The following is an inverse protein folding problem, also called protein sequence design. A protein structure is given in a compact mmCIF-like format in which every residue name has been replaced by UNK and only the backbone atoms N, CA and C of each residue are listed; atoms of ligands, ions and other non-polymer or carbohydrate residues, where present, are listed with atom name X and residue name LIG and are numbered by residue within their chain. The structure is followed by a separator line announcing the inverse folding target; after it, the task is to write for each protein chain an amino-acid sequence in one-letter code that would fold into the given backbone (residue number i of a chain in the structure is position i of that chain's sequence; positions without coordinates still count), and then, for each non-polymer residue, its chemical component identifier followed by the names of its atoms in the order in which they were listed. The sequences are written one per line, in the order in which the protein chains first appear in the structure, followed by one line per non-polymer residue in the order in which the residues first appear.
data_IF_395129525032
#
_entry.id   IF_395129525032
#
_cell.length_a   1.000
_cell.length_b   1.000
_cell.length_c   1.000
_cell.angle_alpha   90.00
_cell.angle_beta   90.00
_cell.angle_gamma   90.00
#
_symmetry.space_group_name_H-M   'P 1'
#
loop_
_entity.id
_entity.type
_entity.pdbx_description
1 polymer ?
#
# COMPACT_ATOMS: atom_id res chain seq x y z
N UNK A 1 22.51 28.75 -23.08
CA UNK A 1 22.16 28.44 -21.78
C UNK A 1 21.40 27.01 -21.73
N UNK A 2 22.42 25.84 -20.80
CA UNK A 2 22.11 24.63 -20.72
C UNK A 2 20.72 24.39 -19.70
N UNK A 3 19.47 24.22 -20.28
CA UNK A 3 18.53 24.26 -19.61
C UNK A 3 18.76 22.30 -18.89
N UNK A 4 18.76 22.48 -17.42
CA UNK A 4 18.66 21.40 -16.81
C UNK A 4 17.65 20.80 -16.55
N UNK A 5 17.07 19.87 -16.93
CA UNK A 5 15.61 18.81 -16.74
C UNK A 5 15.78 18.42 -15.59
N UNK A 6 15.19 18.47 -14.45
CA UNK A 6 15.24 17.93 -12.98
C UNK A 6 14.03 17.19 -13.54
N UNK A 7 14.35 15.66 -12.96
CA UNK A 7 13.58 14.40 -13.38
C UNK A 7 13.42 14.07 -11.97
N UNK A 8 12.50 13.25 -11.83
CA UNK A 8 12.13 12.69 -10.28
C UNK A 8 13.29 11.30 -10.56
N UNK A 9 13.53 10.98 -9.18
CA UNK A 9 14.81 9.46 -8.80
C UNK A 9 14.03 8.86 -7.73
N UNK A 10 12.27 9.25 -7.52
CA UNK A 10 11.86 8.79 -6.41
C UNK A 10 10.54 8.32 -7.01
N UNK A 11 9.66 7.41 -6.11
CA UNK A 11 8.06 7.67 -6.25
C UNK A 11 7.54 8.75 -5.63
N UNK A 12 8.36 9.38 -4.82
CA UNK A 12 7.87 10.22 -3.69
C UNK A 12 7.90 11.63 -4.37
N UNK A 13 9.29 11.96 -5.45
CA UNK A 13 9.38 13.05 -6.13
C UNK A 13 8.14 13.14 -7.40
N UNK A 14 7.28 12.13 -7.76
CA UNK A 14 6.61 12.56 -8.82
C UNK A 14 5.39 12.98 -8.31
N UNK A 15 5.23 14.06 -9.68
CA UNK A 15 4.10 15.38 -9.39
C UNK A 15 3.11 14.56 -9.45
N UNK A 16 1.50 15.43 -8.89
CA UNK A 16 0.48 14.53 -8.66
C UNK A 16 -0.27 13.76 -10.49
N UNK A 17 -0.07 14.52 -11.14
CA UNK A 17 0.10 14.18 -12.57
C UNK A 17 0.34 13.13 -13.06
N UNK A 18 1.88 13.01 -12.53
CA UNK A 18 2.80 11.83 -12.99
C UNK A 18 2.64 10.55 -12.30
N UNK A 19 2.77 10.59 -11.32
CA UNK A 19 2.03 9.74 -9.78
C UNK A 19 0.68 9.23 -10.61
N UNK A 20 -0.45 9.83 -10.69
CA UNK A 20 -1.77 9.21 -11.29
C UNK A 20 -1.28 8.87 -12.92
N UNK A 21 -0.94 9.06 -13.50
CA UNK A 21 -0.54 8.35 -14.78
C UNK A 21 0.05 7.29 -14.70
N UNK A 22 1.74 7.02 -14.03
CA UNK A 22 2.54 6.28 -13.89
C UNK A 22 1.87 5.21 -13.19
N UNK A 23 0.88 5.35 -11.56
CA UNK A 23 0.52 4.08 -11.02
C UNK A 23 -0.58 3.53 -11.88
N UNK A 24 -1.76 4.49 -12.95
CA UNK A 24 -2.98 3.60 -13.89
C UNK A 24 -2.13 2.98 -14.46
N UNK A 25 -0.55 2.94 -15.32
CA UNK A 25 0.07 2.01 -16.19
C UNK A 25 0.58 0.76 -15.11
N UNK A 26 1.10 0.87 -14.10
CA UNK A 26 1.99 0.33 -13.01
C UNK A 26 0.42 -0.87 -12.82
N UNK A 27 -0.68 0.03 -12.40
CA UNK A 27 -1.69 -1.60 -12.36
C UNK A 27 -2.11 -2.38 -13.17
N UNK A 28 -2.40 -2.17 -14.60
CA UNK A 28 -2.48 -1.86 -15.50
C UNK A 28 -1.43 -3.09 -16.70
N UNK A 29 -0.28 -2.99 -16.34
CA UNK A 29 0.82 -4.12 -17.52
C UNK A 29 0.17 -5.46 -16.97
N UNK A 30 0.97 -6.25 -18.10
CA UNK A 30 0.98 -7.65 -17.75
C UNK A 30 2.36 -8.03 -18.50
N UNK A 31 2.96 -9.30 -19.18
CA UNK A 31 3.99 -9.83 -19.65
C UNK A 31 3.65 -8.88 -20.96
N UNK A 32 2.69 -9.23 -21.63
CA UNK A 32 2.56 -8.94 -23.09
C UNK A 32 3.14 -7.15 -23.44
N UNK A 33 2.47 -6.23 -22.66
CA UNK A 33 2.86 -4.59 -22.61
C UNK A 33 3.75 -4.09 -21.97
N UNK A 34 4.19 -5.28 -21.26
CA UNK A 34 5.06 -4.23 -20.10
C UNK A 34 6.58 -3.70 -20.57
N UNK A 35 6.85 -3.75 -21.64
CA UNK A 35 8.17 -3.08 -22.65
C UNK A 35 7.41 -1.41 -22.91
N UNK A 36 6.05 -1.62 -23.10
CA UNK A 36 5.43 -0.53 -23.94
C UNK A 36 5.05 0.48 -22.48
N UNK A 37 4.55 -0.17 -21.17
CA UNK A 37 4.07 0.45 -20.29
C UNK A 37 5.09 1.37 -19.69
N UNK A 38 6.38 0.40 -19.39
CA UNK A 38 7.55 0.91 -18.85
C UNK A 38 7.99 2.36 -19.84
N UNK A 39 8.00 1.68 -21.16
CA UNK A 39 8.37 2.81 -21.93
C UNK A 39 7.94 4.39 -21.73
N UNK A 40 6.61 4.05 -21.66
CA UNK A 40 5.35 5.42 -21.30
C UNK A 40 5.69 6.07 -19.99
N UNK A 41 5.49 5.07 -18.71
CA UNK A 41 6.13 5.82 -17.49
C UNK A 41 7.54 6.26 -17.84
N UNK A 42 8.36 5.92 -18.31
CA UNK A 42 9.81 7.12 -18.80
C UNK A 42 9.37 7.77 -18.98
N UNK A 43 8.46 8.04 -20.29
CA UNK A 43 8.07 9.24 -21.29
C UNK A 43 7.51 10.17 -20.39
N UNK A 44 6.62 10.19 -19.33
CA UNK A 44 5.78 10.78 -18.19
C UNK A 44 6.82 11.53 -17.19
N UNK A 45 7.73 10.71 -16.92
CA UNK A 45 8.92 10.84 -16.07
C UNK A 45 9.50 12.69 -16.79
N UNK A 46 9.32 12.82 -17.96
CA UNK A 46 9.99 13.75 -18.51
C UNK A 46 9.04 14.44 -18.70
N UNK A 47 7.90 14.96 -18.66
CA UNK A 47 6.52 15.46 -18.89
C UNK A 47 6.42 15.82 -17.13
N UNK A 48 6.53 17.18 -17.30
CA UNK A 48 5.72 18.06 -15.65
C UNK A 48 4.07 17.77 -16.38
N UNK A 49 3.68 17.88 -16.97
CA UNK A 49 2.05 17.99 -17.33
C UNK A 49 1.51 17.23 -18.92
N UNK A 50 0.43 17.13 -18.42
CA UNK A 50 -0.23 16.52 -19.96
C UNK A 50 -0.01 18.18 -21.03
N UNK A 51 -0.11 17.65 -22.13
CA UNK A 51 -0.26 19.12 -22.97
C UNK A 51 1.04 19.07 -24.21
N UNK A 52 0.65 20.05 -24.97
CA UNK A 52 1.22 20.10 -26.44
C UNK A 52 2.62 20.35 -26.39
N UNK A 53 3.04 21.45 -25.91
CA UNK A 53 4.48 22.26 -25.04
C UNK A 53 5.22 20.83 -24.53
N UNK A 54 4.73 19.97 -23.82
CA UNK A 54 5.23 18.56 -23.28
C UNK A 54 5.37 17.70 -24.05
N UNK A 55 4.81 17.18 -24.77
CA UNK A 55 4.64 16.56 -25.90
C UNK A 55 5.90 17.23 -26.88
N UNK A 56 6.45 18.34 -27.17
CA UNK A 56 7.27 19.11 -28.05
C UNK A 56 8.35 18.87 -27.68
N UNK A 57 7.85 18.92 -26.16
CA UNK A 57 10.02 18.83 -25.19
C UNK A 57 10.18 17.58 -25.46
N UNK A 58 9.64 16.51 -25.01
CA UNK A 58 9.59 14.89 -25.25
C UNK A 58 9.88 14.23 -26.33
N UNK A 59 9.32 15.66 -27.49
CA UNK A 59 9.68 14.77 -29.29
C UNK A 59 11.45 15.17 -29.23
N UNK A 60 11.84 16.17 -28.86
CA UNK A 60 12.52 17.00 -28.99
C UNK A 60 14.15 16.13 -28.39
N UNK A 61 13.73 15.84 -26.86
CA UNK A 61 14.38 15.03 -26.13
C UNK A 61 14.84 13.70 -26.69
N UNK A 62 13.33 13.09 -27.35
CA UNK A 62 13.63 11.77 -27.70
C UNK A 62 14.62 11.39 -29.40
N UNK A 63 14.94 12.60 -30.29
CA UNK A 63 15.47 12.70 -31.18
C UNK A 63 17.08 12.82 -30.66
N UNK A 64 17.11 13.89 -29.69
CA UNK A 64 18.65 13.79 -29.43
C UNK A 64 19.81 12.88 -27.95
N UNK A 65 18.59 12.20 -27.28
CA UNK A 65 19.02 11.23 -26.37
C UNK A 65 18.48 9.97 -26.46
N UNK A 66 19.12 8.74 -26.65
CA UNK A 66 19.30 7.43 -26.63
C UNK A 66 17.95 7.15 -25.63
N UNK A 67 17.31 6.16 -26.25
CA UNK A 67 15.81 5.70 -24.79
C UNK A 67 16.96 4.62 -23.69
N UNK A 68 17.87 4.29 -24.13
CA UNK A 68 19.00 3.96 -22.49
C UNK A 68 19.18 4.55 -21.91
N UNK A 69 19.01 5.55 -22.20
CA UNK A 69 20.00 6.71 -21.39
C UNK A 69 18.63 7.07 -20.58
N UNK A 70 17.41 7.58 -21.18
CA UNK A 70 16.69 8.12 -20.84
C UNK A 70 15.83 6.85 -19.63
N UNK A 71 16.14 5.62 -19.83
CA UNK A 71 15.59 4.28 -18.83
C UNK A 71 16.19 4.08 -17.67
N UNK A 72 17.52 4.57 -17.69
CA UNK A 72 18.61 5.23 -16.30
C UNK A 72 17.85 5.44 -15.42
N UNK A 73 17.23 6.81 -15.56
CA UNK A 73 16.13 7.65 -14.65
C UNK A 73 15.17 7.01 -14.44
N UNK A 74 14.38 6.03 -15.00
CA UNK A 74 13.18 5.02 -14.59
C UNK A 74 13.78 3.85 -13.71
N UNK A 75 14.70 3.43 -13.54
CA UNK A 75 15.41 2.53 -12.52
C UNK A 75 14.21 2.15 -11.46
N UNK A 76 13.70 2.98 -11.00
CA UNK A 76 13.02 2.91 -9.59
C UNK A 76 11.60 2.68 -9.57
N UNK A 77 11.09 2.43 -11.00
CA UNK A 77 9.91 2.22 -11.45
C UNK A 77 9.75 0.99 -11.38
N UNK A 78 10.99 0.04 -12.12
CA UNK A 78 10.86 -1.50 -11.97
C UNK A 78 10.90 -2.49 -10.58
N UNK A 79 11.17 -1.06 -9.39
CA UNK A 79 10.74 -1.41 -8.03
C UNK A 79 9.49 -1.21 -7.41
N UNK A 80 9.11 -1.75 -6.56
CA UNK A 80 7.94 -2.26 -6.16
C UNK A 80 7.46 -0.06 -5.56
N UNK A 81 6.37 0.17 -5.36
CA UNK A 81 5.75 1.71 -4.97
C UNK A 81 6.52 1.89 -3.51
N UNK A 82 7.12 3.09 -3.24
CA UNK A 82 7.67 3.37 -1.97
C UNK A 82 7.15 4.79 -1.70
N UNK A 83 5.66 4.78 -1.29
CA UNK A 83 4.69 5.67 -1.14
C UNK A 83 4.85 5.60 0.28
N UNK A 84 4.84 6.96 1.52
CA UNK A 84 4.78 6.97 2.85
C UNK A 84 3.63 7.72 3.27
N UNK A 85 3.31 8.90 2.31
CA UNK A 85 1.71 9.72 3.00
C UNK A 85 1.09 9.91 2.00
N UNK A 86 -0.68 9.38 2.31
CA UNK A 86 -1.63 9.96 1.78
C UNK A 86 -1.69 11.11 1.11
N UNK A 87 -2.43 11.36 -0.03
CA UNK A 87 -3.10 12.45 -0.47
C UNK A 87 -3.99 13.15 0.68
N UNK A 88 -4.07 14.73 0.62
CA UNK A 88 -5.03 15.42 1.56
C UNK A 88 -6.29 15.59 0.44
N UNK A 89 -7.59 15.31 1.45
CA UNK A 89 -8.61 15.30 0.85
C UNK A 89 -9.16 16.14 1.35
N UNK A 90 -10.00 17.36 1.50
CA UNK A 90 -10.72 18.57 1.95
C UNK A 90 -11.72 18.21 2.65
N UNK A 91 -12.07 18.68 4.35
CA UNK A 91 -12.75 17.73 5.30
C UNK A 91 -12.02 16.32 5.41
N UNK A 92 -11.58 16.04 5.58
CA UNK A 92 -10.92 13.96 6.10
C UNK A 92 -9.40 14.29 6.68
N UNK A 93 -9.18 13.63 7.42
CA UNK A 93 -8.25 13.35 8.00
C UNK A 93 -7.99 12.29 7.72
N UNK A 94 -6.23 12.43 7.11
CA UNK A 94 -5.41 11.27 6.19
C UNK A 94 -4.75 10.56 7.86
N UNK A 95 -4.52 9.95 7.30
CA UNK A 95 -3.43 9.16 8.82
C UNK A 95 -2.02 9.26 8.71
N UNK A 96 -1.31 8.93 9.91
CA UNK A 96 -0.13 9.67 9.61
C UNK A 96 0.36 8.76 8.95
N UNK A 97 1.74 9.53 8.42
CA UNK A 97 2.71 8.52 7.42
C UNK A 97 3.01 6.53 7.70
N UNK A 98 3.00 6.26 6.84
CA UNK A 98 3.31 4.85 7.12
C UNK A 98 2.19 4.18 7.71
N UNK A 99 1.00 4.58 8.49
CA UNK A 99 -0.21 4.13 8.95
C UNK A 99 0.25 4.32 10.71
N UNK A 100 0.83 5.70 10.80
CA UNK A 100 1.57 5.65 12.58
C UNK A 100 0.44 5.17 13.34
N UNK A 101 -0.37 6.01 12.87
CA UNK A 101 -1.78 6.55 13.64
C UNK A 101 -3.05 5.74 13.74
N UNK A 102 -2.79 4.51 12.81
CA UNK A 102 -3.61 3.88 12.69
C UNK A 102 -4.10 3.01 13.67
N UNK A 103 -5.68 2.82 14.58
CA UNK A 103 -5.94 1.91 14.95
C UNK A 103 -6.23 0.41 14.75
N UNK A 104 -5.86 -0.80 15.20
CA UNK A 104 -6.05 -1.66 14.62
C UNK A 104 -7.53 -2.43 14.16
N UNK A 105 -8.40 -1.83 14.81
CA UNK A 105 -9.94 -1.65 14.23
C UNK A 105 -10.00 -1.01 12.62
N UNK A 106 -9.13 0.14 12.51
CA UNK A 106 -9.65 0.49 10.79
C UNK A 106 -8.80 -0.38 9.80
N UNK A 107 -7.49 -0.82 10.15
CA UNK A 107 -6.61 -1.56 9.77
C UNK A 107 -7.61 -2.97 9.11
N UNK A 108 -8.42 -3.52 9.93
CA UNK A 108 -8.44 -4.49 9.92
C UNK A 108 -9.65 -4.53 8.29
N UNK A 109 -10.72 -3.25 8.57
CA UNK A 109 -11.55 -2.58 7.41
C UNK A 109 -10.30 -2.44 6.15
N UNK A 110 -9.55 -1.81 6.07
CA UNK A 110 -8.36 -1.44 5.53
C UNK A 110 -8.16 -3.17 4.73
N UNK A 111 -7.47 -3.44 5.73
CA UNK A 111 -7.06 -4.92 5.12
C UNK A 111 -7.73 -5.70 4.06
N UNK A 112 -9.26 -6.45 5.10
CA UNK A 112 -10.22 -6.51 4.03
C UNK A 112 -11.01 -6.41 2.74
N UNK A 113 -10.55 -4.87 2.30
CA UNK A 113 -10.84 -4.35 1.19
C UNK A 113 -10.21 -4.29 0.16
N UNK A 114 -9.10 -4.18 0.91
CA UNK A 114 -7.79 -4.17 0.26
C UNK A 114 -6.87 -5.69 -0.61
N UNK A 115 -7.60 -6.74 0.61
CA UNK A 115 -7.69 -8.26 0.05
C UNK A 115 -8.57 -8.20 -1.40
N UNK A 116 -9.88 -7.66 -1.19
CA UNK A 116 -10.82 -7.92 -2.03
C UNK A 116 -10.47 -7.38 -3.32
N UNK A 117 -9.76 -6.43 -3.39
CA UNK A 117 -9.40 -5.48 -4.40
C UNK A 117 -8.67 -6.25 -4.79
N UNK A 118 -7.48 -6.07 -4.00
CA UNK A 118 -6.51 -7.19 -5.10
C UNK A 118 -6.91 -8.58 -5.77
N UNK A 119 -7.52 -9.10 -4.96
CA UNK A 119 -8.25 -10.30 -5.68
C UNK A 119 -9.06 -10.26 -7.33
N UNK A 120 -10.10 -8.95 -6.84
CA UNK A 120 -11.53 -8.99 -7.72
C UNK A 120 -10.88 -7.68 -8.93
N UNK A 121 -9.73 -6.89 -8.51
CA UNK A 121 -9.63 -5.74 -9.38
C UNK A 121 -10.81 -5.13 -9.23
N UNK A 122 -11.89 -5.36 -8.56
CA UNK A 122 -13.13 -4.13 -8.80
C UNK A 122 -12.76 -2.95 -8.10
N UNK A 123 -13.72 -1.94 -8.44
CA UNK A 123 -13.52 -0.67 -8.18
C UNK A 123 -14.53 -0.27 -6.96
N UNK A 124 -15.17 -1.18 -6.77
CA UNK A 124 -16.13 -1.03 -5.60
C UNK A 124 -14.94 -1.57 -4.33
N UNK A 125 -14.33 -2.58 -4.41
CA UNK A 125 -13.48 -2.46 -3.39
C UNK A 125 -12.39 -1.42 -3.27
N UNK A 126 -11.66 -0.77 -3.91
CA UNK A 126 -11.19 0.35 -4.17
C UNK A 126 -11.54 1.11 -3.43
N UNK A 127 -12.73 1.32 -3.45
CA UNK A 127 -13.48 2.81 -3.10
C UNK A 127 -13.73 2.99 -1.81
N UNK A 128 -14.16 1.83 -1.40
CA UNK A 128 -14.44 1.19 -0.23
C UNK A 128 -12.92 0.99 0.46
N UNK A 129 -12.18 0.79 0.16
CA UNK A 129 -10.09 1.02 0.96
C UNK A 129 -10.44 2.22 1.07
N UNK A 130 -10.60 3.17 0.36
CA UNK A 130 -9.89 4.46 -0.04
C UNK A 130 -11.17 5.53 1.16
N UNK A 131 -12.47 4.60 0.99
CA UNK A 131 -13.33 5.18 2.04
C UNK A 131 -12.55 4.69 3.77
N UNK A 132 -11.78 4.01 3.87
CA UNK A 132 -11.93 3.24 5.56
C UNK A 132 -10.48 4.13 5.75
N UNK A 133 -10.06 4.32 4.91
CA UNK A 133 -8.19 5.02 5.26
C UNK A 133 -8.42 6.64 5.98
N UNK A 134 -9.27 7.21 5.83
CA UNK A 134 -9.57 8.81 6.31
C UNK A 134 -10.94 8.46 7.08
N UNK A 135 -10.83 9.53 7.80
CA UNK A 135 -11.25 9.76 9.21
C UNK A 135 -12.20 11.53 8.77
N UNK A 136 -13.49 11.59 9.76
CA UNK A 136 -13.77 12.86 10.36
C UNK A 136 -13.40 13.46 11.38
N UNK A 137 -12.43 12.63 12.32
CA UNK A 137 -12.21 13.08 13.52
C UNK A 137 -10.81 12.43 13.80
N UNK A 138 -10.47 12.03 14.86
CA UNK A 138 -9.06 11.89 15.64
C UNK A 138 -9.21 10.39 15.85
N UNK A 139 -10.48 9.90 15.50
CA UNK A 139 -10.48 8.58 15.24
C UNK A 139 -11.38 7.78 14.79
N UNK A 140 -11.17 6.78 14.17
CA UNK A 140 -11.92 5.73 13.13
C UNK A 140 -13.25 5.44 13.94
N UNK A 141 -14.21 5.53 12.95
CA UNK A 141 -15.51 5.00 13.61
C UNK A 141 -16.52 4.62 12.47
N UNK A 142 -16.76 3.63 11.99
CA UNK A 142 -16.99 2.93 10.99
C UNK A 142 -18.56 3.21 10.69
N UNK A 143 -19.40 4.20 11.42
CA UNK A 143 -20.51 4.57 11.57
C UNK A 143 -20.56 5.78 10.25
N UNK A 144 -19.27 6.17 10.17
CA UNK A 144 -18.95 7.44 9.39
C UNK A 144 -18.52 7.24 8.39
N UNK A 145 -18.56 5.94 7.68
CA UNK A 145 -18.34 5.10 6.01
C UNK A 145 -19.03 6.13 5.09
N UNK A 146 -20.31 5.84 5.22
CA UNK A 146 -20.96 6.19 4.06
C UNK A 146 -21.27 7.74 4.24
N UNK A 147 -20.37 8.66 5.13
CA UNK A 147 -20.27 9.92 4.77
C UNK A 147 -18.79 10.16 4.17
N UNK A 148 -18.01 9.76 4.83
CA UNK A 148 -16.46 9.52 4.32
C UNK A 148 -16.36 9.27 2.73
N UNK A 149 -17.51 7.93 2.58
CA UNK A 149 -17.57 7.79 1.09
C UNK A 149 -18.08 9.05 0.02
N UNK A 150 -19.16 9.97 0.71
CA UNK A 150 -19.42 11.09 0.14
C UNK A 150 -18.56 12.05 -0.13
N UNK A 151 -17.45 11.95 0.10
CA UNK A 151 -15.96 13.00 0.07
C UNK A 151 -15.20 12.16 -1.26
N UNK A 152 -14.87 10.79 -0.91
CA UNK A 152 -14.04 10.67 -1.66
C UNK A 152 -14.67 9.66 -2.62
N UNK A 153 -15.97 9.79 -3.01
CA UNK A 153 -16.73 9.47 -4.40
C UNK A 153 -16.32 10.47 -5.81
N UNK A 154 -16.10 11.80 -4.59
CA UNK A 154 -15.64 12.80 -6.21
C UNK A 154 -14.52 12.39 -6.32
N UNK A 155 -13.14 11.74 -5.87
CA UNK A 155 -12.25 11.75 -6.36
C UNK A 155 -12.67 10.78 -7.69
N UNK A 156 -11.52 11.12 -8.82
CA UNK A 156 -11.03 10.31 -9.74
C UNK A 156 -10.64 8.65 -9.72
N UNK A 157 -10.82 7.44 -10.54
CA UNK A 157 -10.46 6.51 -10.51
C UNK A 157 -8.98 6.76 -9.95
N UNK A 158 -8.21 7.52 -11.23
CA UNK A 158 -6.43 7.63 -10.77
C UNK A 158 -6.54 8.09 -9.43
N UNK A 159 -6.93 8.31 -8.79
CA UNK A 159 -6.98 9.08 -7.55
C UNK A 159 -6.95 7.50 -6.06
N UNK A 160 -8.06 7.57 -6.89
CA UNK A 160 -8.37 5.79 -5.92
C UNK A 160 -7.27 5.20 -6.23
N UNK A 161 -6.67 4.74 -7.46
CA UNK A 161 -5.47 4.18 -7.84
C UNK A 161 -4.54 4.13 -6.83
N UNK A 162 -3.83 5.71 -7.25
CA UNK A 162 -2.76 6.13 -6.37
C UNK A 162 -3.18 5.83 -4.62
N UNK A 163 -4.18 6.25 -4.12
CA UNK A 163 -4.47 5.99 -2.51
C UNK A 163 -4.60 4.68 -2.42
N UNK A 164 -4.56 4.17 -3.11
CA UNK A 164 -4.32 2.14 -3.06
C UNK A 164 -3.09 1.81 -3.25
N UNK A 165 -2.45 1.68 -4.01
CA UNK A 165 -1.27 2.13 -4.34
C UNK A 165 -0.27 2.55 -2.75
N UNK A 166 -0.67 3.51 -2.84
CA UNK A 166 -0.01 4.21 -1.43
C UNK A 166 -0.30 3.22 -0.31
N UNK A 167 -1.16 2.33 0.15
CA UNK A 167 -1.63 1.69 1.15
C UNK A 167 -1.01 0.62 0.86
N UNK A 168 -0.58 -0.18 0.08
CA UNK A 168 -0.15 -0.87 -0.38
C UNK A 168 1.61 -0.84 -0.26
N UNK A 169 2.03 -0.29 -0.56
CA UNK A 169 3.42 0.39 0.01
C UNK A 169 3.55 0.41 1.35
N UNK A 170 2.49 1.15 2.36
CA UNK A 170 2.69 1.37 3.45
C UNK A 170 2.16 0.02 4.34
N UNK A 171 1.64 -0.66 3.71
CA UNK A 171 1.41 -2.54 4.62
C UNK A 171 2.70 -3.47 3.75
N UNK A 172 3.38 -3.15 2.52
CA UNK A 172 4.65 -3.78 2.55
C UNK A 172 5.45 -3.37 3.64
N UNK A 173 5.75 -2.16 3.85
CA UNK A 173 6.87 -1.46 5.07
C UNK A 173 6.27 -2.46 6.53
N UNK A 174 4.88 -2.48 6.57
CA UNK A 174 4.51 -3.01 7.85
C UNK A 174 5.27 -4.24 7.92
N UNK A 175 4.99 -5.01 6.68
CA UNK A 175 5.46 -6.42 6.22
C UNK A 175 6.91 -6.61 6.67
N UNK A 176 7.85 -5.45 6.18
CA UNK A 176 8.82 -5.80 6.50
C UNK A 176 9.63 -5.53 8.25
N UNK A 177 8.69 -4.67 8.55
CA UNK A 177 9.20 -4.35 10.15
C UNK A 177 8.54 -5.58 10.76
N UNK A 178 8.08 -6.21 10.75
CA UNK A 178 7.17 -7.25 11.14
C UNK A 178 7.10 -8.99 10.99
N UNK A 179 8.83 -9.49 10.77
CA UNK A 179 8.65 -10.47 9.56
C UNK A 179 8.64 -11.88 10.26
N UNK A 180 8.16 -11.98 11.64
CA UNK A 180 7.64 -12.70 12.51
C UNK A 180 6.29 -13.08 12.19
N UNK A 181 5.49 -12.41 11.68
CA UNK A 181 4.12 -11.88 11.38
C UNK A 181 3.69 -11.99 9.47
N UNK A 182 4.85 -11.77 9.21
CA UNK A 182 4.50 -12.10 7.66
C UNK A 182 6.08 -12.48 7.56
N UNK A 183 6.02 -13.52 7.60
CA UNK A 183 7.55 -14.42 7.04
C UNK A 183 7.69 -14.33 5.38
N UNK A 184 8.71 -14.09 4.69
CA UNK A 184 9.20 -14.30 3.64
C UNK A 184 9.23 -15.74 3.12
N UNK A 185 8.69 -16.08 2.21
CA UNK A 185 9.03 -17.22 1.23
C UNK A 185 11.09 -17.66 1.52
N UNK A 186 10.56 -18.83 1.94
CA UNK A 186 12.62 -19.60 2.02
C UNK A 186 13.24 -19.84 0.95
N UNK A 187 12.14 -20.05 -0.34
CA UNK A 187 12.87 -20.16 -1.79
C UNK A 187 12.03 -18.90 -2.45
N UNK A 188 12.48 -18.89 -2.91
CA UNK A 188 11.49 -17.33 -4.25
C UNK A 188 11.12 -18.30 -5.73
N UNK A 189 11.84 -19.59 -5.50
CA UNK A 189 11.15 -20.37 -6.61
C UNK A 189 10.05 -21.23 -6.20
N UNK A 190 9.79 -21.31 -4.81
CA UNK A 190 9.01 -22.45 -4.58
C UNK A 190 7.47 -21.54 -4.83
N UNK A 191 6.72 -21.23 -5.88
CA UNK A 191 5.30 -21.02 -6.25
C UNK A 191 4.48 -21.84 -5.32
N UNK A 192 3.88 -20.88 -4.63
CA UNK A 192 2.79 -21.22 -3.47
C UNK A 192 2.25 -22.19 -3.46
N UNK A 193 2.40 -23.77 -2.98
CA UNK A 193 2.06 -25.03 -3.17
C UNK A 193 0.53 -24.86 -3.23
N UNK A 194 -0.54 -24.08 -2.66
CA UNK A 194 -1.58 -23.95 -2.12
C UNK A 194 -1.74 -22.24 -1.50
N UNK A 195 -3.15 -21.67 -2.46
CA UNK A 195 -3.29 -20.70 -2.05
C UNK A 195 -3.96 -20.68 -0.76
N UNK A 196 -3.30 -20.23 -0.10
CA UNK A 196 -3.58 -20.27 1.70
C UNK A 196 -4.59 -19.10 1.25
N UNK A 197 -5.99 -19.65 2.40
CA UNK A 197 -6.92 -18.81 2.17
C UNK A 197 -6.90 -17.69 3.00
N UNK A 198 -7.06 -16.42 2.81
CA UNK A 198 -6.95 -15.32 3.11
C UNK A 198 -8.11 -15.40 4.55
N UNK A 199 -7.19 -15.44 5.96
CA UNK A 199 -8.14 -14.96 7.44
C UNK A 199 -7.83 -13.55 7.57
N UNK A 200 -9.40 -13.28 7.33
CA UNK A 200 -9.65 -11.27 7.76
C UNK A 200 -8.89 -11.09 9.22
N UNK A 201 -8.40 -10.16 9.14
CA UNK A 201 -7.24 -9.48 10.10
C UNK A 201 -8.46 -9.34 11.37
N UNK A 202 -9.92 -9.31 11.67
CA UNK A 202 -10.68 -9.37 12.31
C UNK A 202 -10.70 -10.72 13.18
N UNK A 203 -10.42 -11.79 12.47
CA UNK A 203 -10.43 -13.10 13.23
C UNK A 203 -9.16 -13.45 13.98
N UNK A 204 -8.15 -12.62 13.71
CA UNK A 204 -6.81 -12.31 13.89
C UNK A 204 -7.08 -11.62 15.80
N UNK A 205 -7.52 -10.74 15.53
CA UNK A 205 -7.71 -9.78 17.02
C UNK A 205 -8.83 -11.06 17.75
N UNK A 206 -9.83 -11.02 16.81
CA UNK A 206 -10.88 -12.44 18.57
C UNK A 206 -10.06 -13.18 18.51
N UNK A 207 -8.85 -14.03 17.89
CA UNK A 207 -8.45 -15.16 18.25
C UNK A 207 -7.15 -14.81 19.38
N UNK A 208 -6.44 -13.92 19.24
CA UNK A 208 -5.71 -13.53 20.20
C UNK A 208 -6.27 -12.69 21.79
N UNK A 209 -7.46 -12.29 21.79
CA UNK A 209 -8.45 -11.86 22.73
C UNK A 209 -8.88 -12.93 23.64
N UNK A 210 -8.78 -14.34 22.64
CA UNK A 210 -9.70 -15.34 23.38
C UNK A 210 -8.25 -16.15 23.76
N UNK A 211 -7.36 -16.30 23.17
CA UNK A 211 -6.71 -17.22 23.44
C UNK A 211 -5.46 -16.85 24.35
N UNK A 212 -5.27 -16.19 24.68
CA UNK A 212 -4.29 -15.13 26.12
C UNK A 212 -4.90 -14.92 27.78
N UNK A 213 -4.79 -15.85 28.28
CA UNK A 213 -5.52 -15.78 30.02
C UNK A 213 -4.74 -14.63 30.48
N UNK A 214 -3.84 -13.89 30.38
CA UNK A 214 -3.22 -12.48 30.27
C UNK A 214 -4.12 -11.49 30.15
N UNK A 215 -4.65 -11.62 28.78
CA UNK A 215 -5.03 -10.54 27.85
C UNK A 215 -4.16 -9.38 27.48
N UNK A 216 -3.29 -9.50 26.79
CA UNK A 216 -1.76 -8.32 27.23
C UNK A 216 -2.39 -7.29 26.20
N UNK A 217 -3.88 -7.46 25.15
CA UNK A 217 -4.22 -6.37 24.40
C UNK A 217 -5.50 -5.84 24.91
N UNK A 218 -5.56 -6.43 26.63
CA UNK A 218 -7.34 -5.76 27.23
C UNK A 218 -8.45 -7.08 26.47
N UNK A 219 -9.59 -6.31 26.65
CA UNK A 219 -10.47 -6.53 25.97
C UNK A 219 -10.65 -6.43 24.42
N UNK A 220 -11.58 -6.71 23.65
CA UNK A 220 -11.84 -6.50 22.53
C UNK A 220 -12.05 -4.96 21.95
N UNK A 221 -12.86 -4.48 23.19
CA UNK A 221 -12.32 -3.08 22.99
C UNK A 221 -11.18 -2.72 23.11
N UNK A 222 -10.69 -2.33 23.98
CA UNK A 222 -9.34 -2.38 24.05
C UNK A 222 -8.13 -2.53 22.58
N UNK A 223 -8.07 -3.67 22.61
CA UNK A 223 -7.55 -4.27 21.71
C UNK A 223 -7.97 -3.24 20.22
N UNK A 224 -9.20 -3.17 19.99
CA UNK A 224 -9.74 -2.24 18.71
C UNK A 224 -9.02 -1.11 18.68
N UNK A 225 -9.04 -0.61 19.41
CA UNK A 225 -8.31 0.94 19.27
C UNK A 225 -7.03 0.77 19.83
N UNK A 226 -6.34 -0.20 19.33
CA UNK A 226 -4.75 -0.30 20.25
C UNK A 226 -4.20 0.05 18.59
N UNK A 227 -3.24 1.34 18.61
CA UNK A 227 -2.54 1.28 17.54
C UNK A 227 -1.83 0.36 16.91
N UNK A 228 -1.70 0.47 15.08
CA UNK A 228 -1.18 -1.00 14.76
C UNK A 228 0.16 -1.89 14.69
N UNK A 229 1.09 -0.31 15.22
CA UNK A 229 2.24 -1.26 15.47
C UNK A 229 2.92 -1.84 16.70
N UNK A 230 1.63 -0.97 17.80
CA UNK A 230 1.99 -1.59 19.15
C UNK A 230 1.30 -2.82 18.78
N UNK A 231 -0.01 -3.20 18.67
CA UNK A 231 -0.58 -4.74 18.40
C UNK A 231 0.20 -5.30 17.81
N UNK A 232 1.15 -4.96 16.64
CA UNK A 232 1.88 -6.19 15.83
C UNK A 232 3.24 -6.30 16.80
N UNK A 233 3.86 -5.29 17.26
CA UNK A 233 4.53 -5.84 18.58
C UNK A 233 4.29 -7.08 19.37
N UNK A 234 2.92 -6.66 20.05
CA UNK A 234 2.48 -7.84 21.02
C UNK A 234 2.34 -8.95 20.15
N UNK A 235 1.58 -8.95 19.37
CA UNK A 235 0.82 -10.11 18.30
C UNK A 235 2.93 -11.13 17.92
N UNK A 236 4.08 -10.56 17.40
CA UNK A 236 4.75 -10.85 17.26
C UNK A 236 5.60 -11.75 18.32
N UNK A 237 5.69 -11.14 19.52
CA UNK A 237 6.15 -11.74 20.74
C UNK A 237 4.59 -12.93 21.52
N UNK A 238 3.63 -13.07 21.07
CA UNK A 238 2.98 -14.00 20.90
C UNK A 238 3.53 -15.16 20.57
N UNK A 239 3.68 -15.00 19.24
CA UNK A 239 3.71 -16.00 18.20
C UNK A 239 5.20 -16.70 18.56
N UNK A 240 6.16 -15.97 18.65
CA UNK A 240 7.80 -16.07 19.55
C UNK A 240 7.25 -17.58 20.60
N UNK A 241 6.77 -16.97 21.57
CA UNK A 241 6.25 -17.28 22.77
C UNK A 241 5.20 -18.66 22.00
N UNK A 242 4.84 -18.78 21.47
CA UNK A 242 4.12 -20.42 21.48
C UNK A 242 4.78 -21.06 20.03
N UNK A 243 5.91 -20.72 19.44
CA UNK A 243 7.17 -21.43 18.90
C UNK A 243 7.97 -22.09 19.84
N UNK A 244 8.29 -21.80 20.91
CA UNK A 244 9.25 -21.94 21.82
C UNK A 244 8.72 -23.02 22.87
N UNK A 245 7.28 -22.83 23.27
CA UNK A 245 6.49 -23.73 23.95
C UNK A 245 6.52 -25.06 23.18
N UNK A 246 5.94 -24.92 21.84
CA UNK A 246 6.30 -25.98 20.56
C UNK A 246 6.93 -27.19 20.27
N UNK A 247 8.16 -26.17 20.22
CA UNK A 247 9.78 -26.55 20.36
C UNK A 247 10.09 -27.20 21.52
N UNK A 248 9.70 -26.95 23.13
CA UNK A 248 10.15 -27.39 24.45
C UNK A 248 8.97 -28.79 24.16
N UNK A 249 7.67 -28.89 23.59
CA UNK A 249 6.94 -29.84 23.86
C UNK A 249 7.63 -30.88 22.90
N UNK A 250 7.91 -30.70 21.84
CA UNK A 250 8.83 -31.59 20.82
C UNK A 250 9.69 -32.43 21.57
N UNK A 251 10.82 -31.59 22.02
CA UNK A 251 12.48 -32.12 22.49
C UNK A 251 11.67 -33.15 23.74
N UNK A 252 10.45 -32.97 24.34
CA UNK A 252 9.89 -33.85 25.63
C UNK A 252 9.33 -34.93 25.19
N UNK A 253 8.89 -35.71 23.74
CA UNK A 253 8.59 -36.23 23.40
C UNK A 253 9.94 -37.28 22.70
#
# INVERSE_FOLDING_TARGET
MAKHITVASSWEELNTWQLEEIVNLYLNYNEDNFSESYLKMIFILFQKKKGFWSSLKLQWLLRNVPISTLSEFGKFLLEPPKLHSFPDIPGLKKPADRLGDLSIKQFSFMDQFFYNWMETKSDTYLRALVASIYRLGDTFDEQNLPTISKFTDKLTKRQWQVIGITYMSCFNHLCEQFPVIYPKPKNPDESPKKKTKHTPFSEIIISIVMSDEQQPLGNLHESNSTRIYEFMNVFSKIIIKQEKLAQEYAKRK
#
